data_IF_258858581214
#
_entry.id   IF_258858581214
#
_cell.length_a   1.000
_cell.length_b   1.000
_cell.length_c   1.000
_cell.angle_alpha   90.00
_cell.angle_beta   90.00
_cell.angle_gamma   90.00
#
_symmetry.space_group_name_H-M   'P 1'
#
loop_
_entity.id
_entity.type
_entity.pdbx_description
1 polymer ?
#
# COMPACT_ATOMS: atom_id res chain seq x y z
N UNK A 1 -7.77 24.93 -14.84
CA UNK A 1 -7.31 24.05 -14.69
C UNK A 1 -6.62 22.91 -13.40
N UNK A 2 -6.55 21.25 -13.82
CA UNK A 2 -6.44 20.65 -12.71
C UNK A 2 -5.24 21.08 -12.05
N UNK A 3 -5.53 20.33 -10.31
CA UNK A 3 -4.69 21.07 -10.13
C UNK A 3 -3.32 19.91 -10.03
N UNK A 4 -2.08 20.38 -9.70
CA UNK A 4 -0.66 19.71 -10.51
C UNK A 4 -0.96 18.23 -8.86
N UNK A 5 -1.62 18.41 -7.48
CA UNK A 5 -1.77 17.79 -6.50
C UNK A 5 -2.54 16.58 -6.68
N UNK A 6 -2.72 16.22 -7.18
CA UNK A 6 -3.70 14.65 -7.42
C UNK A 6 -3.17 13.51 -7.87
N UNK A 7 -1.82 13.75 -8.73
CA UNK A 7 -0.65 13.08 -9.08
C UNK A 7 0.30 12.53 -8.27
N UNK A 8 0.83 13.81 -7.07
CA UNK A 8 1.96 13.52 -6.71
C UNK A 8 2.04 12.65 -5.34
N UNK A 9 1.28 11.62 -5.47
CA UNK A 9 1.21 10.98 -4.57
C UNK A 9 0.02 9.64 -4.71
N UNK A 10 -0.05 9.35 -6.09
CA UNK A 10 -0.99 7.95 -6.75
C UNK A 10 -0.80 6.87 -6.49
N UNK A 11 0.74 6.27 -6.07
CA UNK A 11 1.32 5.23 -5.65
C UNK A 11 0.97 4.75 -4.15
N UNK A 12 1.94 6.18 -3.47
CA UNK A 12 1.57 5.92 -2.02
C UNK A 12 -0.11 6.04 -1.22
N UNK A 13 -0.62 6.82 -1.95
CA UNK A 13 -2.34 6.51 -1.79
C UNK A 13 -2.92 5.04 -1.44
N UNK A 14 -2.42 4.85 -3.19
CA UNK A 14 -3.01 3.14 -3.82
C UNK A 14 -1.96 2.09 -2.51
N UNK A 15 -1.05 2.24 -2.12
CA UNK A 15 -0.48 1.61 -0.96
C UNK A 15 -1.26 1.37 0.10
N UNK A 16 -1.53 2.76 0.61
CA UNK A 16 -2.06 3.04 2.13
C UNK A 16 -3.87 2.83 1.92
N UNK A 17 -4.65 3.03 0.55
CA UNK A 17 -5.79 2.33 0.96
C UNK A 17 -5.94 0.53 0.88
N UNK A 18 -4.84 0.02 0.39
CA UNK A 18 -4.66 -1.68 0.35
C UNK A 18 -4.05 -1.76 1.48
N UNK A 19 -3.06 -1.29 2.31
CA UNK A 19 -2.67 -1.09 3.82
C UNK A 19 -4.05 -1.40 5.22
N UNK A 20 -4.91 -0.36 4.34
CA UNK A 20 -6.04 0.04 5.38
C UNK A 20 -7.49 -1.11 5.49
N UNK A 21 -6.95 -1.70 3.83
CA UNK A 21 -8.08 -2.46 3.53
C UNK A 21 -8.02 -3.92 3.92
N UNK A 22 -6.20 -4.30 4.26
CA UNK A 22 -5.72 -5.34 4.62
C UNK A 22 -6.12 -5.56 6.56
N UNK A 23 -5.76 -4.40 7.02
CA UNK A 23 -6.05 -4.54 8.47
C UNK A 23 -7.48 -3.77 8.86
N UNK A 24 -8.22 -3.14 7.90
CA UNK A 24 -9.53 -2.77 8.36
C UNK A 24 -9.87 -1.50 9.30
N UNK A 25 -8.71 -0.76 9.38
CA UNK A 25 -8.27 0.43 10.07
C UNK A 25 -7.62 1.72 9.36
N UNK A 26 -8.51 2.84 9.57
CA UNK A 26 -7.13 4.31 8.67
C UNK A 26 -5.74 3.81 9.35
N UNK A 27 -4.88 4.26 8.05
CA UNK A 27 -3.60 4.47 8.33
C UNK A 27 -2.93 4.98 9.48
N UNK A 28 -3.46 6.06 9.61
CA UNK A 28 -3.13 7.26 10.55
C UNK A 28 -3.47 6.21 12.10
N UNK A 29 -4.53 5.13 12.63
CA UNK A 29 -4.43 4.04 14.04
C UNK A 29 -3.52 3.47 13.41
N UNK A 30 -3.36 2.72 12.67
CA UNK A 30 -2.45 1.53 12.29
C UNK A 30 -0.96 1.72 12.21
N UNK A 31 -0.32 3.26 11.98
CA UNK A 31 1.01 3.76 12.41
C UNK A 31 1.33 3.95 13.41
N UNK A 32 0.41 4.29 14.50
CA UNK A 32 0.25 4.59 16.30
C UNK A 32 0.31 3.22 16.70
N UNK A 33 -0.06 1.63 15.81
CA UNK A 33 -0.53 1.02 16.75
C UNK A 33 1.21 -0.39 16.54
N UNK A 34 1.89 0.40 14.95
CA UNK A 34 2.98 0.19 14.53
C UNK A 34 4.59 -0.01 15.47
N UNK A 35 4.32 1.00 16.47
CA UNK A 35 4.98 0.89 17.73
C UNK A 35 5.44 -0.70 18.60
N UNK A 36 4.38 -0.92 18.72
CA UNK A 36 4.23 -2.81 19.17
C UNK A 36 5.62 -3.63 18.89
N UNK A 37 5.90 -4.18 19.67
CA UNK A 37 7.11 -5.23 19.41
C UNK A 37 6.49 -6.78 18.84
N UNK A 38 5.09 -6.93 18.63
CA UNK A 38 4.11 -7.91 18.10
C UNK A 38 4.26 -7.24 16.53
N UNK A 39 3.89 -6.19 16.45
CA UNK A 39 3.84 -5.70 15.24
C UNK A 39 4.46 -5.62 13.67
N UNK A 40 5.44 -6.54 13.60
CA UNK A 40 6.67 -6.72 13.04
C UNK A 40 6.14 -6.40 11.44
N UNK A 41 4.81 -7.11 10.89
CA UNK A 41 4.69 -7.00 9.40
C UNK A 41 3.96 -5.16 9.21
N UNK A 42 2.93 -5.43 10.46
CA UNK A 42 1.83 -3.75 10.47
C UNK A 42 4.04 -2.61 10.23
N UNK A 43 4.42 -2.19 10.84
CA UNK A 43 5.16 -1.96 11.10
C UNK A 43 6.05 -1.28 9.77
N UNK A 44 6.84 -2.61 9.14
CA UNK A 44 7.10 -3.19 8.02
C UNK A 44 6.36 -2.15 6.40
N UNK A 45 5.29 -2.56 6.53
CA UNK A 45 4.25 -2.14 5.77
C UNK A 45 3.82 -0.30 6.12
N UNK A 46 3.51 0.09 6.86
CA UNK A 46 3.41 1.52 7.19
C UNK A 46 5.33 2.18 7.00
N UNK A 47 6.47 1.66 7.66
CA UNK A 47 7.16 2.53 7.39
C UNK A 47 7.77 2.45 5.89
N UNK A 48 7.57 1.08 5.37
CA UNK A 48 7.67 1.10 3.79
C UNK A 48 6.31 2.31 3.20
N UNK A 49 5.51 2.27 3.53
CA UNK A 49 4.57 3.25 2.99
C UNK A 49 5.26 5.01 2.92
N UNK A 50 5.35 5.03 4.45
CA UNK A 50 5.89 6.49 4.63
C UNK A 50 7.17 7.04 3.42
N UNK A 51 7.97 5.77 3.30
CA UNK A 51 9.51 6.32 2.70
C UNK A 51 9.12 6.51 1.10
N UNK A 52 7.94 5.59 0.56
CA UNK A 52 6.93 6.05 -0.70
C UNK A 52 6.60 7.15 -0.80
N UNK A 53 5.76 7.50 0.55
CA UNK A 53 4.91 8.70 0.30
C UNK A 53 6.27 10.11 0.57
N UNK A 54 7.57 10.02 0.90
CA UNK A 54 8.73 10.81 1.42
C UNK A 54 9.11 10.99 -0.19
N UNK A 55 9.25 9.97 -1.24
CA UNK A 55 9.99 9.72 -2.12
C UNK A 55 9.47 11.05 -3.00
N UNK A 56 8.01 10.49 -3.14
CA UNK A 56 6.95 10.98 -4.25
C UNK A 56 6.86 12.21 -3.76
N UNK A 57 7.25 12.87 -2.43
CA UNK A 57 6.97 14.10 -2.30
C UNK A 57 8.32 15.13 -2.71
N UNK A 58 9.71 14.40 -2.45
CA UNK A 58 10.91 14.24 -3.18
C UNK A 58 11.07 14.52 -4.74
N UNK A 59 10.47 13.55 -5.17
CA UNK A 59 10.42 13.96 -6.64
C UNK A 59 9.25 15.35 -7.16
N UNK A 60 8.52 15.64 -6.36
CA UNK A 60 7.10 16.79 -6.78
C UNK A 60 8.02 18.20 -6.09
N UNK A 61 8.86 18.21 -5.22
CA UNK A 61 9.65 19.18 -4.73
C UNK A 61 10.83 19.58 -5.67
N UNK A 62 11.79 18.43 -6.36
CA UNK A 62 12.91 18.43 -6.90
C UNK A 62 12.30 19.15 -8.50
N UNK A 63 11.20 18.62 -8.69
CA UNK A 63 10.73 18.78 -10.13
C UNK A 63 10.54 20.27 -10.19
N UNK A 64 9.91 20.65 -9.14
CA UNK A 64 9.36 22.33 -9.00
C UNK A 64 10.76 23.09 -9.09
N UNK A 65 11.90 22.51 -8.05
CA UNK A 65 12.99 23.19 -7.82
C UNK A 65 13.97 23.24 -9.57
N UNK A 66 13.35 22.06 -10.11
CA UNK A 66 14.28 22.64 -11.70
C UNK A 66 14.03 22.98 -12.74
N UNK A 67 12.20 23.41 -12.71
CA UNK A 67 11.68 24.48 -13.50
C UNK A 67 12.04 26.10 -13.08
N UNK A 68 12.20 25.87 -11.34
CA UNK A 68 12.97 27.22 -11.10
C UNK A 68 14.24 27.51 -11.89
N UNK A 69 15.18 26.57 -11.64
CA UNK A 69 16.17 26.74 -12.18
C UNK A 69 16.57 27.02 -13.80
N UNK A 70 15.64 26.19 -14.41
CA UNK A 70 15.98 26.13 -16.06
C UNK A 70 14.14 27.10 -16.70
N UNK A 71 13.88 27.97 -15.91
CA UNK A 71 13.06 29.16 -16.21
C UNK A 71 13.34 29.62 -17.50
N UNK A 72 13.04 29.50 -18.87
CA UNK A 72 13.39 30.30 -20.07
C UNK A 72 13.75 31.28 -19.70
N UNK A 73 13.23 32.45 -19.05
CA UNK A 73 14.08 33.88 -19.29
C UNK A 73 15.21 33.92 -17.88
N UNK A 74 15.45 32.76 -17.44
CA UNK A 74 16.53 33.04 -16.51
C UNK A 74 18.00 32.70 -16.98
N UNK A 75 18.62 33.43 -16.91
CA UNK A 75 20.64 33.38 -16.86
C UNK A 75 20.49 31.99 -15.98
N UNK A 76 21.64 31.29 -16.50
CA UNK A 76 22.52 30.04 -15.85
C UNK A 76 23.44 30.46 -15.10
N UNK A 77 23.55 30.61 -14.03
CA UNK A 77 25.09 31.32 -13.22
C UNK A 77 25.78 30.28 -13.43
N UNK A 78 27.09 30.64 -12.68
CA UNK A 78 28.25 29.05 -12.31
C UNK A 78 27.63 28.01 -11.42
N UNK A 79 26.90 28.42 -10.56
CA UNK A 79 26.64 27.12 -10.03
C UNK A 79 25.28 26.65 -10.12
N UNK A 80 24.30 27.42 -10.81
CA UNK A 80 23.08 26.62 -11.39
C UNK A 80 23.20 25.38 -12.21
N UNK A 81 24.21 25.12 -13.04
CA UNK A 81 24.48 23.69 -13.70
C UNK A 81 24.60 22.62 -12.06
N UNK A 82 25.13 23.24 -11.56
CA UNK A 82 25.52 22.17 -10.71
C UNK A 82 24.09 22.04 -9.84
N UNK A 83 23.37 23.14 -9.65
CA UNK A 83 22.25 22.23 -9.02
C UNK A 83 21.25 22.17 -9.71
N UNK A 84 21.11 21.98 -11.14
CA UNK A 84 20.01 21.09 -11.99
C UNK A 84 20.69 20.00 -11.89
N UNK A 85 22.20 19.57 -11.96
CA UNK A 85 22.51 18.35 -11.97
C UNK A 85 21.83 17.13 -10.68
N UNK A 86 22.46 18.38 -9.57
CA UNK A 86 22.26 17.50 -8.36
C UNK A 86 20.42 17.49 -7.91
N UNK A 87 19.46 18.28 -8.84
CA UNK A 87 17.79 18.03 -8.71
C UNK A 87 17.61 17.04 -9.48
N UNK A 88 18.33 16.76 -11.04
CA UNK A 88 17.97 15.72 -11.42
C UNK A 88 18.86 14.26 -10.63
N UNK A 89 19.97 14.40 -10.02
CA UNK A 89 20.27 12.88 -9.36
C UNK A 89 19.19 12.82 -8.56
N UNK A 90 18.88 14.05 -7.68
CA UNK A 90 17.88 13.50 -6.42
C UNK A 90 16.55 13.03 -6.70
N UNK A 91 15.90 13.26 -8.24
CA UNK A 91 14.80 12.92 -8.74
C UNK A 91 15.10 11.58 -8.89
N UNK A 92 16.30 11.24 -9.93
CA UNK A 92 16.27 9.62 -10.34
C UNK A 92 16.70 8.73 -9.09
N UNK A 93 16.75 9.08 -7.69
CA UNK A 93 17.13 8.04 -6.57
C UNK A 93 15.86 8.13 -6.15
N UNK A 94 14.88 9.14 -5.80
CA UNK A 94 13.91 9.24 -5.58
C UNK A 94 12.82 8.67 -6.37
N UNK A 95 12.81 8.29 -7.69
CA UNK A 95 11.81 7.46 -8.48
C UNK A 95 12.28 5.98 -8.31
N UNK A 96 13.95 5.73 -7.94
CA UNK A 96 14.39 4.55 -8.08
C UNK A 96 13.84 3.73 -6.44
N UNK A 97 13.78 4.74 -5.68
CA UNK A 97 13.31 4.22 -4.48
C UNK A 97 11.55 4.03 -4.25
N UNK A 98 10.69 5.41 -4.84
CA UNK A 98 9.55 4.80 -5.49
C UNK A 98 9.05 3.33 -5.86
N UNK A 99 10.08 3.48 -6.73
CA UNK A 99 9.46 2.37 -7.51
C UNK A 99 10.37 0.84 -6.72
N UNK A 100 10.39 0.85 -6.56
CA UNK A 100 10.99 -0.35 -5.53
C UNK A 100 10.35 -0.73 -4.21
N UNK A 101 10.06 0.34 -3.55
CA UNK A 101 8.94 0.06 -2.52
C UNK A 101 7.85 -0.10 -3.26
N UNK A 102 6.95 0.58 -4.46
CA UNK A 102 5.92 0.16 -4.77
C UNK A 102 5.39 -1.14 -5.48
N UNK A 103 7.04 -1.63 -5.93
CA UNK A 103 6.97 -3.18 -6.00
C UNK A 103 6.50 -4.24 -5.21
N UNK A 104 8.23 -4.14 -4.27
CA UNK A 104 8.12 -4.97 -2.56
C UNK A 104 7.11 -4.91 -2.46
N UNK A 105 6.66 -3.51 -1.68
CA UNK A 105 5.16 -3.97 -0.68
C UNK A 105 3.90 -4.15 -1.49
N UNK A 106 3.80 -3.52 -3.08
CA UNK A 106 2.84 -4.39 -3.60
C UNK A 106 2.62 -5.86 -3.47
N UNK A 107 3.64 -6.51 -4.08
CA UNK A 107 4.11 -7.69 -4.39
C UNK A 107 3.17 -8.16 -2.92
N UNK A 108 3.80 -7.86 -1.51
CA UNK A 108 3.76 -8.30 -0.34
C UNK A 108 2.15 -8.09 0.12
N UNK A 109 1.90 -6.96 -0.51
CA UNK A 109 -0.07 -6.79 -0.22
C UNK A 109 -0.39 -7.82 -0.99
N UNK A 110 0.17 -7.98 -2.11
CA UNK A 110 -0.61 -9.39 -3.26
C UNK A 110 -0.55 -10.54 -2.72
N UNK A 111 0.05 -10.67 -1.87
CA UNK A 111 0.29 -12.34 -1.64
C UNK A 111 -0.37 -12.52 0.21
N UNK A 112 -0.88 -11.46 0.94
CA UNK A 112 -1.59 -11.42 1.84
C UNK A 112 -3.07 -10.87 1.54
N UNK A 113 -3.53 -11.12 0.75
CA UNK A 113 -5.02 -11.38 -0.04
C UNK A 113 -5.63 -12.35 0.98
N UNK A 114 -6.60 -12.15 1.97
CA UNK A 114 -7.68 -12.36 2.71
C UNK A 114 -8.01 -14.35 1.90
N UNK A 115 -7.30 -15.19 2.97
CA UNK A 115 -7.43 -16.11 2.35
C UNK A 115 -9.26 -16.35 2.27
N UNK A 116 -9.60 -16.86 1.17
CA UNK A 116 -10.92 -17.38 1.16
C UNK A 116 -11.33 -18.33 1.97
N UNK A 117 -12.07 -18.17 3.03
CA UNK A 117 -12.56 -19.13 4.34
C UNK A 117 -12.57 -20.64 3.18
N UNK A 118 -11.65 -21.23 3.31
CA UNK A 118 -11.90 -23.07 3.01
C UNK A 118 -13.71 -23.18 2.76
N UNK A 119 -14.32 -23.28 1.72
CA UNK A 119 -15.66 -23.69 1.60
C UNK A 119 -16.16 -24.54 2.77
N UNK A 120 -16.73 -24.13 3.71
CA UNK A 120 -17.11 -25.21 4.75
C UNK A 120 -18.51 -25.41 4.11
N UNK A 121 -18.53 -26.43 3.62
CA UNK A 121 -20.07 -27.08 3.35
C UNK A 121 -20.84 -26.89 4.34
N UNK A 122 -21.84 -26.84 4.17
CA UNK A 122 -22.86 -26.58 5.16
C UNK A 122 -22.90 -28.06 5.94
N UNK A 123 -23.18 -28.75 7.04
CA UNK A 123 -23.38 -29.67 7.98
C UNK A 123 -24.67 -30.38 6.62
N UNK A 124 -24.33 -31.58 6.49
CA UNK A 124 -25.93 -32.35 5.84
C UNK A 124 -26.41 -31.96 7.05
N UNK A 125 -28.00 -32.38 6.64
CA UNK A 125 -28.89 -32.37 6.81
C UNK A 125 -29.33 -33.59 7.96
N UNK A 126 -29.95 -33.50 8.80
CA UNK A 126 -30.28 -34.83 9.70
C UNK A 126 -30.71 -35.95 8.72
N UNK A 127 -30.50 -36.90 8.82
CA UNK A 127 -31.56 -37.87 8.22
C UNK A 127 -32.35 -38.73 9.24
N UNK A 128 -33.70 -38.72 8.29
CA UNK A 128 -34.65 -39.08 9.50
C UNK A 128 -34.84 -40.18 10.29
N UNK A 129 -34.99 -40.96 11.85
CA UNK A 129 -34.40 -42.06 12.15
C UNK A 129 -35.47 -42.93 11.42
N UNK A 130 -35.23 -44.39 11.00
CA UNK A 130 -36.09 -45.09 10.69
C UNK A 130 -37.03 -45.81 11.53
N UNK A 131 -38.42 -46.02 11.02
CA UNK A 131 -38.97 -46.23 12.00
C UNK A 131 -39.12 -47.89 12.44
N UNK A 132 -38.99 -48.53 13.52
CA UNK A 132 -39.40 -49.31 14.47
C UNK A 132 -40.46 -49.81 14.24
N UNK A 133 -40.47 -51.28 13.73
CA UNK A 133 -41.36 -52.41 13.09
C UNK A 133 -41.69 -52.73 14.46
N UNK A 134 -42.96 -52.86 14.67
CA UNK A 134 -43.99 -53.05 16.07
C UNK A 134 -44.32 -54.64 15.54
N UNK A 135 -43.99 -55.38 16.86
CA UNK A 135 -44.08 -56.46 17.48
C UNK A 135 -45.39 -56.92 17.56
N UNK A 136 -45.99 -57.78 16.29
CA UNK A 136 -46.86 -58.20 16.20
C UNK A 136 -47.07 -59.36 17.60
N UNK A 137 -47.93 -58.95 18.95
CA UNK A 137 -48.36 -60.24 19.35
C UNK A 137 -49.88 -60.70 18.60
N UNK A 138 -49.48 -62.29 18.76
CA UNK A 138 -50.27 -63.19 18.80
C UNK A 138 -50.60 -63.90 19.16
N UNK A 139 -52.40 -64.29 19.84
CA UNK A 139 -52.90 -64.73 21.64
C UNK A 139 -52.65 -66.02 20.93
#
# INVERSE_FOLDING_TARGET
MPQPDDSAHAVSQIIAQRIEALYGQPLAELEALADAPESTLLAALTGNHSALAFAERNIAFQLERLRELTFPDREIGQFDAGHILDCARRIAESVATRDAYAKSTGAVLGGLRRATAPDTQPPAPPVPAAPTAAASRTR
#
